data_IF_288037660270
#
_entry.id   IF_288037660270
#
_cell.length_a   1.000
_cell.length_b   1.000
_cell.length_c   1.000
_cell.angle_alpha   90.00
_cell.angle_beta   90.00
_cell.angle_gamma   90.00
#
_symmetry.space_group_name_H-M   'P 1'
#
loop_
_entity.id
_entity.type
_entity.pdbx_description
1 polymer ?
#
# COMPACT_ATOMS: atom_id res chain seq x y z
N UNK A 1 -4.01 -0.70 -17.85
CA UNK A 1 -4.18 0.68 -16.98
C UNK A 1 -4.97 0.20 -15.96
N UNK A 2 -6.22 0.57 -16.06
CA UNK A 2 -6.53 -0.05 -14.60
C UNK A 2 -6.65 -1.29 -13.55
N UNK A 3 -6.00 -2.68 -14.73
CA UNK A 3 -5.67 -3.68 -13.83
C UNK A 3 -4.24 -3.24 -13.06
N UNK A 4 -3.51 -2.43 -13.94
CA UNK A 4 -1.46 -2.40 -13.02
C UNK A 4 -2.05 -0.64 -12.19
N UNK A 5 -2.85 -0.44 -12.01
CA UNK A 5 -3.50 0.62 -10.81
C UNK A 5 -4.29 -0.15 -9.97
N UNK A 6 -4.75 -1.61 -10.13
CA UNK A 6 -5.21 -1.99 -9.06
C UNK A 6 -3.83 -2.90 -8.44
N UNK A 7 -3.24 -3.36 -9.19
CA UNK A 7 -1.76 -4.36 -8.88
C UNK A 7 -1.16 -3.10 -7.85
N UNK A 8 -0.90 -2.22 -8.55
CA UNK A 8 0.04 -1.18 -7.34
C UNK A 8 -0.88 -0.84 -6.08
N UNK A 9 -1.54 -0.71 -6.36
CA UNK A 9 -2.69 -0.16 -5.07
C UNK A 9 -2.50 -1.49 -3.51
N UNK A 10 -3.08 -2.78 -4.36
CA UNK A 10 -2.57 -3.74 -3.66
C UNK A 10 -0.90 -3.96 -3.13
N UNK A 11 -0.01 -3.62 -3.69
CA UNK A 11 1.42 -3.75 -3.42
C UNK A 11 1.32 -2.65 -2.20
N UNK A 12 1.23 -1.42 -2.67
CA UNK A 12 1.31 -0.11 -1.34
C UNK A 12 0.44 -1.14 -0.35
N UNK A 13 -0.62 -1.03 -0.44
CA UNK A 13 -1.98 -1.72 1.03
C UNK A 13 -1.02 -2.86 1.82
N UNK A 14 -0.31 -3.79 0.87
CA UNK A 14 0.61 -4.56 1.30
C UNK A 14 1.52 -3.97 2.44
N UNK A 15 2.46 -3.13 1.60
CA UNK A 15 3.68 -2.51 2.25
C UNK A 15 2.74 -1.82 3.32
N UNK A 16 1.88 -1.20 3.46
CA UNK A 16 1.29 -0.49 4.37
C UNK A 16 1.34 -1.33 5.55
N UNK A 17 0.75 -2.35 5.17
CA UNK A 17 0.29 -3.46 6.16
C UNK A 17 1.24 -3.97 7.20
N UNK A 18 2.61 -4.38 6.17
CA UNK A 18 4.21 -4.82 6.79
C UNK A 18 5.05 -3.95 7.46
N UNK A 19 4.76 -2.83 6.89
CA UNK A 19 5.42 -1.63 8.06
C UNK A 19 4.68 -1.07 9.21
N UNK A 20 3.31 -1.34 9.20
CA UNK A 20 2.46 -1.22 10.38
C UNK A 20 2.55 -2.93 11.34
N UNK A 21 3.06 -3.82 11.11
CA UNK A 21 3.31 -5.00 11.57
C UNK A 21 4.69 -4.82 11.80
N UNK A 22 5.62 -4.78 11.40
CA UNK A 22 7.01 -4.22 11.59
C UNK A 22 7.36 -3.37 12.97
N UNK A 23 6.22 -2.00 12.80
CA UNK A 23 6.53 -1.04 13.75
C UNK A 23 6.43 -1.33 15.19
N UNK A 24 4.83 -2.38 15.33
CA UNK A 24 4.98 -2.79 16.06
C UNK A 24 5.65 -4.24 17.17
N UNK A 25 6.18 -4.57 15.82
CA UNK A 25 7.24 -5.97 16.37
C UNK A 25 8.77 -5.20 16.61
N UNK A 26 9.18 -4.19 15.90
CA UNK A 26 10.35 -3.55 16.39
C UNK A 26 10.89 -3.41 18.05
N UNK A 27 9.53 -2.94 18.74
CA UNK A 27 9.97 -3.17 20.03
C UNK A 27 10.08 -4.39 20.23
N UNK A 28 9.99 -5.42 20.00
CA UNK A 28 10.42 -6.42 20.92
C UNK A 28 11.45 -7.22 20.15
N UNK A 29 12.48 -6.24 19.60
CA UNK A 29 13.33 -6.29 18.79
C UNK A 29 13.73 -7.91 17.84
N UNK A 30 12.62 -8.21 16.78
CA UNK A 30 12.56 -9.08 15.96
C UNK A 30 13.46 -8.73 15.13
N UNK A 31 14.44 -9.36 14.56
CA UNK A 31 15.41 -8.89 13.45
C UNK A 31 14.90 -8.54 11.69
N UNK A 32 13.34 -9.31 11.66
CA UNK A 32 12.44 -8.94 10.72
C UNK A 32 11.60 -7.73 10.45
N UNK A 33 11.98 -7.29 12.09
CA UNK A 33 10.77 -5.72 12.12
C UNK A 33 11.61 -5.06 11.66
N UNK A 34 13.29 -4.92 12.33
CA UNK A 34 14.25 -4.04 12.30
C UNK A 34 14.87 -3.53 10.75
N UNK A 35 14.85 -5.06 9.98
CA UNK A 35 15.37 -4.67 8.66
C UNK A 35 14.33 -3.71 8.07
N UNK A 36 12.86 -4.48 8.56
CA UNK A 36 12.09 -3.70 7.26
C UNK A 36 11.66 -2.02 7.45
N UNK A 37 11.77 -1.94 9.11
CA UNK A 37 11.47 -0.50 9.24
C UNK A 37 13.11 0.48 9.17
N UNK A 38 14.18 -0.35 8.94
CA UNK A 38 15.68 0.08 8.35
C UNK A 38 15.72 0.57 7.20
N UNK A 39 14.90 -0.16 6.46
CA UNK A 39 14.55 -0.08 4.69
C UNK A 39 13.90 1.29 4.71
N UNK A 40 13.53 1.99 5.46
CA UNK A 40 12.38 3.27 5.46
C UNK A 40 11.79 3.69 7.20
N UNK A 41 12.64 4.48 7.43
CA UNK A 41 12.02 4.58 8.43
C UNK A 41 10.84 5.95 8.58
N UNK A 42 10.67 6.58 7.96
CA UNK A 42 9.38 7.39 7.17
C UNK A 42 7.99 6.41 7.48
N UNK A 43 8.33 5.15 6.70
CA UNK A 43 6.89 4.26 6.51
C UNK A 43 7.25 3.54 7.93
N UNK A 44 8.28 3.37 8.70
CA UNK A 44 7.56 2.94 9.68
C UNK A 44 6.68 3.15 10.78
N UNK A 45 7.17 4.59 10.59
CA UNK A 45 6.35 5.46 11.76
C UNK A 45 4.80 5.72 11.04
N UNK A 46 5.06 6.12 9.69
CA UNK A 46 3.67 6.42 9.11
C UNK A 46 3.10 5.49 8.18
N UNK A 47 3.03 4.77 8.39
CA UNK A 47 2.94 3.44 7.58
C UNK A 47 1.01 3.89 6.72
N UNK A 48 0.62 4.85 7.16
CA UNK A 48 -0.44 5.60 6.72
C UNK A 48 -0.35 6.20 5.67
N UNK A 49 0.72 7.27 4.77
CA UNK A 49 0.96 7.38 3.75
C UNK A 49 0.98 6.30 2.15
N UNK A 50 1.68 5.37 2.76
CA UNK A 50 1.15 3.93 1.90
C UNK A 50 -0.15 3.98 1.61
N UNK A 51 -0.68 3.42 2.77
CA UNK A 51 -2.00 3.48 2.82
C UNK A 51 -3.18 4.52 2.15
N UNK A 52 -3.18 5.94 2.75
CA UNK A 52 -4.19 6.51 1.34
C UNK A 52 -3.42 6.76 0.24
N UNK A 53 -1.92 6.96 -0.24
CA UNK A 53 -1.79 6.22 -1.57
C UNK A 53 -2.09 5.39 -2.26
N UNK A 54 -2.36 4.20 -1.36
CA UNK A 54 -3.13 2.85 -1.77
C UNK A 54 -4.45 3.12 -2.33
N UNK A 55 -5.08 3.62 -1.30
CA UNK A 55 -6.53 4.33 -1.12
C UNK A 55 -6.62 4.51 -2.90
N UNK A 56 -6.09 5.98 -3.14
CA UNK A 56 -5.89 6.90 -4.24
C UNK A 56 -5.86 6.59 -5.20
N UNK A 57 -4.59 5.39 -5.46
CA UNK A 57 -4.66 4.35 -6.91
C UNK A 57 -5.59 3.64 -7.03
N UNK A 58 -6.28 2.68 -5.80
CA UNK A 58 -7.42 1.91 -5.84
C UNK A 58 -8.63 2.49 -6.48
N UNK A 59 -8.64 3.74 -6.01
CA UNK A 59 -10.11 4.45 -6.82
C UNK A 59 -9.97 4.52 -8.14
N UNK A 60 -8.66 5.67 -8.67
CA UNK A 60 -8.03 5.66 -10.00
C UNK A 60 -8.55 4.14 -10.41
N UNK A 61 -8.19 3.28 -10.18
CA UNK A 61 -8.43 1.43 -10.89
C UNK A 61 -9.63 1.37 -11.50
N UNK A 62 -10.42 1.52 -10.17
CA UNK A 62 -11.88 1.83 -10.14
C UNK A 62 -12.39 2.48 -11.47
N UNK A 63 -12.46 3.59 -11.63
CA UNK A 63 -13.31 4.58 -11.98
C UNK A 63 -12.64 4.70 -13.50
N UNK A 64 -11.56 4.07 -13.56
CA UNK A 64 -11.46 3.74 -14.76
C UNK A 64 -11.75 2.28 -15.55
N UNK A 65 -12.03 1.36 -15.00
CA UNK A 65 -12.62 0.32 -14.89
C UNK A 65 -13.68 0.36 -15.09
N UNK A 66 -14.69 1.32 -14.44
CA UNK A 66 -16.01 1.28 -14.62
C UNK A 66 -16.30 2.40 -15.58
N UNK A 67 -15.48 3.16 -15.92
CA UNK A 67 -15.58 4.55 -16.90
C UNK A 67 -15.81 3.34 -18.39
N UNK A 68 -14.84 2.43 -18.78
CA UNK A 68 -15.07 1.16 -19.63
C UNK A 68 -15.47 0.80 -19.83
N UNK A 69 -16.56 -0.02 -18.75
CA UNK A 69 -17.66 -0.52 -18.72
C UNK A 69 -18.76 0.34 -19.25
N UNK A 70 -19.07 1.55 -19.13
CA UNK A 70 -19.93 2.12 -19.14
C UNK A 70 -20.19 2.88 -20.93
N UNK A 71 -18.54 3.14 -21.37
CA UNK A 71 -18.91 3.27 -22.77
C UNK A 71 -18.53 2.51 -23.50
N UNK A 72 -18.79 1.39 -23.17
CA UNK A 72 -18.73 -0.33 -24.40
C UNK A 72 -20.15 -0.39 -24.91
N UNK A 73 -21.11 -0.09 -24.51
CA UNK A 73 -22.40 0.45 -25.26
C UNK A 73 -22.54 1.52 -26.26
#
# INVERSE_FOLDING_TARGET
MAALLFFIALALGGAAMLFRYAHAEVRYGTSWAVDVCSASNLFCGHSDYLAYAAGGILVLAVGAGLGRALTRD
#
